data_IF_065694444034
#
_entry.id   IF_065694444034
#
_cell.length_a   1.000
_cell.length_b   1.000
_cell.length_c   1.000
_cell.angle_alpha   90.00
_cell.angle_beta   90.00
_cell.angle_gamma   90.00
#
_symmetry.space_group_name_H-M   'P 1'
#
loop_
_entity.id
_entity.type
_entity.pdbx_description
1 polymer ?
#
# COMPACT_ATOMS: atom_id res chain seq x y z
N UNK A 1 62.27 -10.54 0.07
CA UNK A 1 61.17 -9.94 -0.18
C UNK A 1 59.64 -10.78 -0.32
N UNK A 2 59.48 -9.87 0.95
CA UNK A 2 58.70 -10.38 1.50
C UNK A 2 56.88 -9.71 1.33
N UNK A 3 55.69 -10.34 0.60
CA UNK A 3 54.88 -9.50 -0.05
C UNK A 3 53.91 -9.54 1.26
N UNK A 4 53.34 -8.40 1.81
CA UNK A 4 52.48 -8.20 3.31
C UNK A 4 51.02 -8.30 2.67
N UNK A 5 50.42 -9.38 3.34
CA UNK A 5 49.30 -9.88 2.92
C UNK A 5 48.11 -8.71 3.50
N UNK A 6 47.31 -7.83 3.25
CA UNK A 6 46.08 -7.03 3.70
C UNK A 6 45.29 -7.67 4.38
N UNK A 7 44.53 -7.52 5.61
CA UNK A 7 43.29 -8.36 6.00
C UNK A 7 42.24 -7.52 5.26
N UNK A 8 41.61 -8.50 3.92
CA UNK A 8 39.88 -7.78 3.68
C UNK A 8 39.20 -8.09 4.81
N UNK A 9 39.37 -7.08 5.39
CA UNK A 9 37.66 -6.80 6.22
C UNK A 9 36.52 -7.57 5.32
N UNK A 10 35.93 -8.72 5.45
CA UNK A 10 34.65 -8.94 4.89
C UNK A 10 33.55 -8.16 5.87
N UNK A 11 32.92 -6.95 5.20
CA UNK A 11 31.81 -6.77 6.27
C UNK A 11 30.92 -7.79 5.92
N UNK A 12 30.46 -8.24 6.89
CA UNK A 12 29.34 -9.44 7.13
C UNK A 12 27.79 -8.54 6.63
N UNK A 13 27.33 -8.67 5.02
CA UNK A 13 25.87 -8.05 5.39
C UNK A 13 24.99 -9.05 5.92
N UNK A 14 25.13 -8.77 7.17
CA UNK A 14 23.65 -9.83 7.23
C UNK A 14 22.58 -8.84 7.41
N UNK A 15 21.77 -7.94 6.60
CA UNK A 15 20.52 -7.73 6.38
C UNK A 15 20.01 -8.55 5.04
N UNK A 16 19.85 -9.07 4.87
CA UNK A 16 18.48 -10.33 5.14
C UNK A 16 17.20 -9.56 5.17
N UNK A 17 17.24 -9.53 3.76
CA UNK A 17 16.17 -10.64 2.94
C UNK A 17 14.68 -10.89 3.54
N UNK A 18 14.39 -10.22 4.65
CA UNK A 18 13.04 -10.42 4.88
C UNK A 18 11.82 -9.59 4.29
N UNK A 19 12.33 -8.41 3.54
CA UNK A 19 11.19 -7.81 3.14
C UNK A 19 10.84 -8.09 1.69
N UNK A 20 11.17 -9.38 1.20
CA UNK A 20 11.11 -9.63 0.05
C UNK A 20 10.42 -10.80 -0.06
N UNK A 21 10.48 -11.75 1.01
CA UNK A 21 9.43 -13.23 1.52
C UNK A 21 8.36 -13.33 2.23
N UNK A 22 7.32 -12.08 1.79
CA UNK A 22 5.94 -11.73 1.92
C UNK A 22 5.85 -11.28 0.68
N UNK A 23 5.81 -11.86 -0.46
CA UNK A 23 4.98 -12.04 -2.13
C UNK A 23 3.95 -12.44 -1.80
N UNK A 24 2.74 -12.36 -1.07
CA UNK A 24 1.79 -13.20 -0.94
C UNK A 24 0.51 -12.33 0.06
N UNK A 25 -0.07 -11.41 -0.31
CA UNK A 25 -1.54 -11.89 0.29
C UNK A 25 -1.87 -10.76 1.88
N UNK A 26 -1.28 -10.02 2.33
CA UNK A 26 -1.01 -9.43 3.46
C UNK A 26 -0.89 -7.69 3.29
N UNK A 27 -1.75 -6.97 2.53
CA UNK A 27 -1.37 -5.19 2.84
C UNK A 27 -2.31 -4.99 3.50
N UNK A 28 -2.98 -4.89 4.22
CA UNK A 28 -4.19 -4.35 5.40
C UNK A 28 -3.38 -4.51 6.59
N UNK A 29 -3.55 -4.02 7.63
CA UNK A 29 -3.16 -4.55 9.08
C UNK A 29 -3.89 -5.66 10.18
N UNK A 30 -3.41 -6.87 10.21
CA UNK A 30 -4.03 -7.88 10.64
C UNK A 30 -6.22 -7.79 11.31
N UNK A 31 -6.71 -6.69 11.70
CA UNK A 31 -7.54 -6.12 11.95
C UNK A 31 -8.39 -6.28 11.01
N UNK A 32 -7.89 -6.29 9.80
CA UNK A 32 -8.87 -6.13 8.67
C UNK A 32 -8.77 -7.26 7.64
N UNK A 33 -8.63 -8.35 7.93
CA UNK A 33 -8.18 -9.45 7.23
C UNK A 33 -9.55 -10.73 8.02
N UNK A 34 -10.43 -10.79 6.46
CA UNK A 34 -11.09 -12.13 6.60
C UNK A 34 -11.24 -13.16 5.32
N UNK A 35 -11.62 -13.99 6.17
CA UNK A 35 -11.53 -15.01 5.24
C UNK A 35 -13.17 -15.09 4.33
N UNK A 36 -13.39 -14.90 2.68
CA UNK A 36 -14.31 -14.97 2.25
C UNK A 36 -14.38 -13.75 1.39
N UNK A 37 -15.18 -13.20 0.24
CA UNK A 37 -15.44 -12.25 -0.90
C UNK A 37 -15.43 -10.85 -0.61
N UNK A 38 -15.00 -10.83 0.64
CA UNK A 38 -15.38 -9.59 1.57
C UNK A 38 -14.33 -8.26 1.92
N UNK A 39 -14.41 -7.15 1.65
CA UNK A 39 -13.18 -6.23 1.79
C UNK A 39 -13.24 -5.79 3.17
N UNK A 40 -12.94 -6.45 4.48
CA UNK A 40 -13.06 -5.55 5.60
C UNK A 40 -12.21 -4.12 5.28
N UNK A 41 -13.47 -3.31 5.60
CA UNK A 41 -12.18 -1.62 5.58
C UNK A 41 -12.69 -0.93 6.60
N UNK A 42 -10.96 -0.75 6.70
CA UNK A 42 -10.29 -0.44 8.38
C UNK A 42 -11.24 0.84 8.93
N UNK A 43 -12.11 0.20 9.94
CA UNK A 43 -13.00 1.30 11.01
C UNK A 43 -12.28 2.45 10.89
N UNK A 44 -10.75 2.25 11.17
CA UNK A 44 -9.71 3.39 11.57
C UNK A 44 -9.99 4.68 10.15
N UNK A 45 -10.55 4.17 9.01
CA UNK A 45 -10.16 5.00 7.69
C UNK A 45 -11.76 5.70 7.40
N UNK A 46 -12.67 5.15 8.18
CA UNK A 46 -14.22 5.84 8.29
C UNK A 46 -13.64 6.64 9.52
N UNK A 47 -13.13 6.04 10.78
CA UNK A 47 -13.54 7.18 11.59
C UNK A 47 -12.57 8.35 11.78
N UNK A 48 -11.16 8.16 11.47
CA UNK A 48 -10.30 9.03 11.44
C UNK A 48 -9.61 9.25 9.65
N UNK A 49 -11.01 9.67 8.82
CA UNK A 49 -10.23 9.56 7.39
C UNK A 49 -9.99 11.64 7.27
N UNK A 50 -9.87 12.24 7.90
CA UNK A 50 -9.65 13.94 7.50
C UNK A 50 -8.00 14.09 8.24
N UNK A 51 -7.74 12.95 9.24
CA UNK A 51 -6.56 12.67 9.58
C UNK A 51 -5.71 12.06 9.12
N UNK A 52 -5.60 11.66 7.64
CA UNK A 52 -5.02 10.80 6.45
C UNK A 52 -4.91 11.43 5.72
N UNK A 53 -5.41 12.74 5.63
CA UNK A 53 -5.31 13.98 5.10
C UNK A 53 -5.94 13.82 3.53
N UNK A 54 -6.31 12.64 3.15
CA UNK A 54 -7.45 12.13 2.18
C UNK A 54 -8.68 13.44 1.74
N UNK A 55 -9.08 13.18 0.13
CA UNK A 55 -10.31 13.67 -0.19
C UNK A 55 -11.18 12.34 -0.77
N UNK A 56 -12.41 12.31 -0.62
CA UNK A 56 -13.67 11.10 -0.76
C UNK A 56 -13.24 10.57 -2.28
N UNK A 57 -13.26 11.42 -3.04
CA UNK A 57 -12.26 10.83 -4.61
C UNK A 57 -11.26 10.09 -4.72
N UNK A 58 -10.37 10.24 -3.43
CA UNK A 58 -9.18 9.64 -3.40
C UNK A 58 -9.66 8.21 -3.11
N UNK A 59 -10.59 8.14 -1.60
CA UNK A 59 -11.06 7.16 -1.59
C UNK A 59 -11.52 5.84 -2.13
N UNK A 60 -12.52 6.34 -3.03
CA UNK A 60 -13.05 5.54 -4.12
C UNK A 60 -12.13 4.81 -5.18
N UNK A 61 -10.40 5.54 -5.25
CA UNK A 61 -9.48 5.06 -6.00
C UNK A 61 -8.74 4.35 -5.09
N UNK A 62 -8.55 4.30 -3.62
CA UNK A 62 -7.87 3.63 -2.83
C UNK A 62 -8.56 1.76 -2.93
N UNK A 63 -10.35 2.10 -2.58
CA UNK A 63 -10.85 1.29 -3.21
C UNK A 63 -10.42 0.16 -3.87
N UNK A 64 -10.76 0.87 -4.82
CA UNK A 64 -10.60 0.22 -6.23
C UNK A 64 -9.54 -0.76 -6.52
N UNK A 65 -8.29 -0.18 -6.00
CA UNK A 65 -6.91 -0.25 -6.01
C UNK A 65 -7.00 -1.50 -5.02
N UNK A 66 -7.59 -1.88 -3.77
CA UNK A 66 -7.93 -2.75 -2.48
C UNK A 66 -8.23 -4.14 -2.66
N UNK A 67 -9.76 -3.78 -3.98
CA UNK A 67 -10.48 -5.12 -4.39
C UNK A 67 -8.99 -5.58 -4.49
N UNK A 68 -8.75 -5.37 -5.75
CA UNK A 68 -7.33 -6.30 -6.77
C UNK A 68 -6.52 -6.92 -6.07
N UNK A 69 -5.97 -6.05 -4.61
CA UNK A 69 -4.69 -6.91 -4.02
C UNK A 69 -5.15 -8.27 -3.30
N UNK A 70 -6.48 -8.72 -3.48
CA UNK A 70 -7.26 -10.21 -2.80
C UNK A 70 -6.74 -10.85 -3.50
N UNK A 71 -7.04 -10.55 -4.77
CA UNK A 71 -6.27 -11.68 -5.62
C UNK A 71 -5.14 -12.19 -6.10
N UNK A 72 -4.24 -12.35 -5.25
CA UNK A 72 -2.80 -12.53 -5.72
C UNK A 72 -2.12 -12.01 -6.33
N UNK A 73 -2.43 -11.22 -6.77
CA UNK A 73 -1.65 -10.42 -8.32
C UNK A 73 -1.65 -9.37 -8.17
N UNK A 74 -0.77 -8.64 -8.81
CA UNK A 74 0.21 -7.58 -8.79
C UNK A 74 -1.14 -6.35 -9.38
N UNK A 75 -1.42 -5.24 -8.38
CA UNK A 75 -2.60 -4.81 -8.51
C UNK A 75 -2.02 -3.87 -10.00
N UNK A 76 -2.43 -4.22 -11.56
CA UNK A 76 -1.86 -3.58 -12.65
C UNK A 76 -3.12 -3.10 -13.65
N UNK A 77 -3.12 -1.98 -13.43
CA UNK A 77 -4.23 -1.23 -14.70
C UNK A 77 -3.58 -0.55 -15.52
N UNK A 78 -4.35 -0.30 -16.96
CA UNK A 78 -4.29 1.01 -17.64
C UNK A 78 -5.06 2.55 -17.06
N UNK A 79 -4.93 3.41 -17.10
CA UNK A 79 -5.60 4.22 -16.53
C UNK A 79 -6.82 4.31 -16.59
N UNK A 80 -7.20 4.11 -18.14
CA UNK A 80 -8.68 4.09 -18.92
C UNK A 80 -9.34 2.84 -18.05
N UNK A 81 -8.95 1.41 -17.80
CA UNK A 81 -9.25 0.74 -16.87
C UNK A 81 -9.88 1.51 -15.51
N UNK A 82 -8.71 1.93 -14.67
CA UNK A 82 -9.45 2.96 -13.44
C UNK A 82 -10.15 4.31 -13.60
N UNK A 83 -10.53 4.64 -14.71
CA UNK A 83 -11.11 5.74 -15.00
C UNK A 83 -12.95 4.99 -15.36
N UNK A 84 -12.63 4.08 -15.88
CA UNK A 84 -13.81 3.44 -16.30
C UNK A 84 -14.56 3.03 -14.60
N UNK A 85 -13.92 2.28 -13.78
CA UNK A 85 -14.42 2.11 -12.61
C UNK A 85 -14.79 3.47 -11.68
N UNK A 86 -13.88 4.31 -11.92
CA UNK A 86 -14.23 5.15 -11.02
C UNK A 86 -15.47 6.37 -11.66
N UNK A 87 -16.00 6.06 -12.62
CA UNK A 87 -17.02 6.70 -13.64
C UNK A 87 -16.41 8.57 -13.26
N UNK A 88 -15.13 8.56 -14.21
CA UNK A 88 -14.55 9.77 -14.23
C UNK A 88 -13.81 9.66 -15.91
N UNK A 89 -13.18 10.59 -16.05
CA UNK A 89 -12.27 10.59 -17.09
C UNK A 89 -10.68 10.14 -16.63
N UNK A 90 -9.93 9.61 -17.60
CA UNK A 90 -8.58 9.44 -17.39
C UNK A 90 -8.09 10.43 -16.78
N UNK A 91 -7.91 11.62 -16.81
CA UNK A 91 -6.54 12.59 -16.60
C UNK A 91 -6.92 12.97 -15.19
N UNK A 92 -8.76 13.00 -14.63
CA UNK A 92 -9.27 13.42 -13.49
C UNK A 92 -8.68 12.52 -12.40
N UNK A 93 -8.53 11.34 -12.69
CA UNK A 93 -8.71 9.59 -11.53
C UNK A 93 -6.78 9.78 -11.74
N UNK A 94 -6.01 9.94 -13.64
CA UNK A 94 -4.70 10.20 -12.72
C UNK A 94 -4.07 11.44 -12.26
N UNK A 95 -4.89 12.56 -11.86
CA UNK A 95 -4.65 13.81 -11.19
C UNK A 95 -4.30 13.03 -9.74
N UNK A 96 -5.85 12.58 -9.08
CA UNK A 96 -5.82 11.95 -8.13
C UNK A 96 -4.72 10.81 -7.43
N UNK A 97 -4.44 9.94 -8.52
CA UNK A 97 -3.57 9.37 -8.30
C UNK A 97 -2.34 9.84 -8.12
N UNK A 98 -1.61 10.62 -8.39
CA UNK A 98 -0.69 11.67 -8.55
C UNK A 98 -0.63 12.76 -6.94
N UNK A 99 -1.92 13.25 -6.96
CA UNK A 99 -1.81 13.70 -5.56
C UNK A 99 -2.01 12.92 -3.64
N UNK A 100 -2.20 11.24 -4.01
CA UNK A 100 -1.90 10.03 -3.48
C UNK A 100 -0.58 9.55 -3.40
N UNK A 101 0.16 10.17 -4.49
CA UNK A 101 1.47 9.53 -4.55
C UNK A 101 2.21 10.80 -4.07
N UNK A 102 2.23 12.19 -4.18
CA UNK A 102 2.85 13.13 -3.04
C UNK A 102 2.60 13.05 -1.87
N UNK A 103 0.77 12.51 -1.33
CA UNK A 103 1.29 12.46 -0.20
C UNK A 103 1.41 10.96 0.45
N UNK A 104 2.27 10.21 -0.14
CA UNK A 104 2.97 9.32 0.24
C UNK A 104 2.15 8.00 0.67
N UNK A 105 0.99 7.82 -0.07
CA UNK A 105 0.15 6.76 0.24
C UNK A 105 -0.03 5.74 -0.83
N UNK A 106 0.14 6.03 -2.19
CA UNK A 106 0.04 5.89 -3.20
C UNK A 106 1.28 5.47 -3.91
N UNK A 107 2.15 4.54 -4.64
CA UNK A 107 3.29 4.34 -5.41
C UNK A 107 3.11 4.23 -6.89
N UNK A 108 3.45 4.60 -7.83
CA UNK A 108 3.07 4.35 -8.77
C UNK A 108 4.40 4.20 -10.12
N UNK A 109 3.98 2.75 -10.71
CA UNK A 109 5.12 2.36 -11.15
C UNK A 109 5.13 1.96 -12.64
N UNK A 110 5.72 2.49 -13.80
CA UNK A 110 4.89 2.51 -15.25
C UNK A 110 5.53 1.04 -15.60
N UNK A 111 4.91 -0.11 -16.09
CA UNK A 111 5.49 -0.87 -16.15
C UNK A 111 5.63 -0.81 -17.89
N UNK A 112 6.73 -1.17 -18.56
CA UNK A 112 6.52 -1.18 -19.74
C UNK A 112 7.23 -2.67 -20.36
N UNK A 113 7.31 -3.52 -19.65
CA UNK A 113 7.39 -4.76 -19.89
C UNK A 113 6.43 -5.57 -19.67
N UNK A 114 6.13 -6.98 -20.39
CA UNK A 114 5.09 -7.69 -20.49
C UNK A 114 5.18 -8.70 -19.32
N UNK A 115 4.12 -9.01 -19.05
CA UNK A 115 4.20 -9.75 -17.52
C UNK A 115 4.80 -11.49 -18.07
N UNK A 116 5.50 -12.57 -17.05
CA UNK A 116 5.32 -13.51 -17.36
C UNK A 116 4.28 -14.55 -17.59
N UNK A 117 4.29 -15.04 -18.90
CA UNK A 117 3.00 -15.81 -19.66
C UNK A 117 1.92 -14.76 -20.11
N UNK A 118 2.02 -13.30 -20.45
CA UNK A 118 1.32 -12.31 -21.31
C UNK A 118 2.02 -12.76 -22.76
N UNK A 119 0.56 -13.30 -23.45
CA UNK A 119 1.21 -13.22 -25.07
C UNK A 119 1.05 -11.80 -25.78
N UNK A 120 2.71 -11.59 -26.33
CA UNK A 120 3.05 -10.19 -26.30
C UNK A 120 2.12 -10.10 -28.20
N UNK A 121 1.68 -9.32 -28.37
CA UNK A 121 0.26 -8.52 -29.02
C UNK A 121 1.42 -8.10 -29.83
N UNK A 122 1.49 -8.16 -31.46
CA UNK A 122 2.77 -7.57 -32.00
C UNK A 122 2.26 -5.71 -31.77
N UNK A 123 3.13 -4.99 -31.89
CA UNK A 123 2.50 -3.62 -32.08
C UNK A 123 1.89 -3.25 -30.79
N UNK A 124 1.42 -3.53 -30.10
CA UNK A 124 1.04 -3.10 -28.73
C UNK A 124 2.30 -3.44 -27.45
N UNK A 125 2.57 -1.70 -27.20
CA UNK A 125 3.59 -1.74 -25.58
C UNK A 125 2.24 -2.12 -24.41
N UNK A 126 2.73 -2.67 -23.84
CA UNK A 126 2.29 -2.37 -22.46
C UNK A 126 2.54 -1.01 -21.61
N UNK A 127 1.39 -0.26 -21.41
CA UNK A 127 1.04 0.99 -20.50
C UNK A 127 0.43 0.62 -19.28
N UNK A 128 0.18 -0.52 -19.17
CA UNK A 128 0.04 -0.65 -17.73
C UNK A 128 0.91 0.15 -16.52
N UNK A 129 -0.39 0.48 -15.14
CA UNK A 129 1.16 0.86 -14.23
C UNK A 129 0.20 0.21 -12.98
N UNK A 130 1.73 -0.18 -12.74
CA UNK A 130 1.57 -1.24 -11.30
C UNK A 130 1.36 0.26 -9.92
N UNK A 131 0.43 -0.39 -9.21
CA UNK A 131 -0.17 0.73 -7.67
C UNK A 131 -0.02 -0.80 -6.79
N UNK A 132 1.01 0.58 -5.96
CA UNK A 132 1.50 -0.51 -4.54
C UNK A 132 0.39 1.02 -3.54
N UNK A 133 -0.11 0.15 -2.27
CA UNK A 133 -0.65 0.72 -1.49
C UNK A 133 0.21 0.86 -0.28
N UNK A 134 1.25 0.18 0.44
CA UNK A 134 2.15 -0.28 1.12
C UNK A 134 2.21 1.26 2.17
N UNK A 135 2.32 2.71 1.82
CA UNK A 135 2.28 3.73 2.09
C UNK A 135 1.06 4.07 3.07
N UNK A 136 -0.03 3.38 2.07
CA UNK A 136 -1.39 4.19 2.54
C UNK A 136 -1.35 2.92 4.49
N UNK A 137 -0.85 1.52 4.10
CA UNK A 137 -1.21 0.70 5.41
C UNK A 137 -0.10 1.27 6.09
N UNK A 138 0.85 1.32 6.26
CA UNK A 138 2.37 2.12 7.19
C UNK A 138 1.20 3.19 7.90
N UNK A 139 0.30 3.97 7.19
CA UNK A 139 0.21 5.16 7.68
C UNK A 139 -1.33 4.78 8.51
N UNK A 140 -2.00 3.97 8.19
CA UNK A 140 -2.90 3.72 8.77
C UNK A 140 -2.56 2.39 10.44
N UNK A 141 -2.04 2.33 9.95
CA UNK A 141 -1.21 1.43 10.81
C UNK A 141 -0.89 2.66 12.15
N UNK A 142 -0.27 3.23 11.86
CA UNK A 142 -0.02 4.53 12.65
C UNK A 142 -0.80 5.44 12.98
N UNK A 143 -1.68 5.72 12.59
CA UNK A 143 -2.99 6.18 12.73
C UNK A 143 -4.13 5.58 13.98
N UNK A 144 -4.05 4.12 13.77
CA UNK A 144 -4.71 2.95 14.56
C UNK A 144 -3.80 3.23 16.37
N UNK A 145 -2.37 2.70 15.75
CA UNK A 145 -1.75 2.79 17.57
C UNK A 145 -1.85 4.26 17.95
N UNK A 146 -1.71 5.38 17.38
CA UNK A 146 -2.05 6.64 18.09
C UNK A 146 -3.17 6.38 19.02
N UNK A 147 -4.49 6.05 18.16
CA UNK A 147 -6.27 6.03 18.47
C UNK A 147 -6.24 4.59 19.66
N UNK A 148 -5.67 3.62 19.41
CA UNK A 148 -5.50 2.85 20.71
C UNK A 148 -4.67 3.39 22.20
N UNK A 149 -3.75 4.11 21.97
CA UNK A 149 -2.86 4.75 22.84
C UNK A 149 -4.03 5.81 23.63
N UNK A 150 -4.39 6.82 22.80
CA UNK A 150 -5.47 7.83 23.02
C UNK A 150 -6.61 6.86 24.46
N UNK A 151 -7.24 5.88 23.61
CA UNK A 151 -8.24 4.73 24.32
C UNK A 151 -7.75 4.26 25.62
N UNK A 152 -6.66 3.97 26.00
CA UNK A 152 -5.68 3.28 27.17
C UNK A 152 -5.77 4.56 27.99
N UNK A 153 -4.81 5.80 27.34
CA UNK A 153 -5.09 6.66 28.24
C UNK A 153 -6.13 7.48 29.05
N UNK A 154 -7.34 7.08 28.29
CA UNK A 154 -8.61 8.01 28.93
C UNK A 154 -9.12 6.86 29.79
N UNK A 155 -9.09 5.67 29.61
CA UNK A 155 -9.39 4.44 30.75
C UNK A 155 -8.58 3.68 31.76
N UNK A 156 -7.29 4.97 31.72
CA UNK A 156 -6.17 5.09 32.84
C UNK A 156 -6.99 6.40 33.92
N UNK A 157 -7.10 7.32 33.18
CA UNK A 157 -8.13 8.32 33.64
C UNK A 157 -9.24 8.25 34.95
N UNK A 158 -10.37 7.95 34.06
CA UNK A 158 -11.59 6.76 34.33
C UNK A 158 -11.34 6.33 35.92
N UNK A 159 -10.20 5.37 35.57
CA UNK A 159 -9.92 3.92 36.79
C UNK A 159 -9.50 5.17 38.46
N UNK A 160 -8.72 5.93 37.76
CA UNK A 160 -7.73 6.75 38.77
C UNK A 160 -9.16 8.31 39.45
N UNK A 161 -10.01 8.10 38.81
CA UNK A 161 -10.79 8.93 39.23
C UNK A 161 -12.23 8.33 40.05
N UNK A 162 -12.22 6.73 39.85
CA UNK A 162 -12.87 6.21 40.82
C UNK A 162 -12.66 5.59 41.90
N UNK A 163 -11.20 6.04 42.22
CA UNK A 163 -10.20 5.93 43.40
C UNK A 163 -10.25 6.91 44.28
#
# INVERSE_FOLDING_TARGET
MTAMKKPTVRLATKAGSDLDQQAGTVRWPKSCESDGNFIKFPKILAKRFFDLKIEPHHLLLILMLKVDEYRDRKVRYYWEELAQWCGRDRNTVRRWAYELKKKGLLSIRTNRKLSQGENPRPGHRNERNEFELTGLSVRLGRVQAAADAEKNARQKKSKAAEE
#
